data_IF_801900249843
#
_entry.id   IF_801900249843
#
_cell.length_a   1.000
_cell.length_b   1.000
_cell.length_c   1.000
_cell.angle_alpha   90.00
_cell.angle_beta   90.00
_cell.angle_gamma   90.00
#
_symmetry.space_group_name_H-M   'P 1'
#
loop_
_entity.id
_entity.type
_entity.pdbx_description
1 polymer ?
#
# COMPACT_ATOMS: atom_id res chain seq x y z
N UNK A 1 7.59 12.70 13.08
CA UNK A 1 6.53 11.81 13.29
C UNK A 1 5.88 10.66 11.87
N UNK A 2 5.77 11.17 11.05
CA UNK A 2 5.75 10.27 9.41
C UNK A 2 6.39 9.14 9.69
N UNK A 3 7.87 8.71 10.28
CA UNK A 3 8.26 7.89 10.08
C UNK A 3 7.98 6.80 10.88
N UNK A 4 7.33 7.33 12.63
CA UNK A 4 6.85 6.36 12.82
C UNK A 4 5.19 6.13 12.69
N UNK A 5 4.81 7.09 12.04
CA UNK A 5 3.22 6.21 11.77
C UNK A 5 3.34 5.45 10.62
N UNK A 6 4.19 5.61 9.68
CA UNK A 6 4.87 5.44 8.58
C UNK A 6 4.90 3.67 8.88
N UNK A 7 5.95 3.40 9.92
CA UNK A 7 6.12 1.75 10.57
C UNK A 7 4.51 1.78 11.65
N UNK A 8 3.46 2.49 12.03
CA UNK A 8 2.63 1.73 13.07
C UNK A 8 1.58 1.32 11.32
N UNK A 9 1.58 2.35 10.59
CA UNK A 9 0.72 1.49 9.21
C UNK A 9 1.24 0.12 9.01
N UNK A 10 2.50 0.14 8.40
CA UNK A 10 2.78 -1.27 7.93
C UNK A 10 2.74 -2.31 9.41
N UNK A 11 2.83 -2.10 10.58
CA UNK A 11 2.56 -3.27 11.66
C UNK A 11 0.97 -3.26 11.49
N UNK A 12 0.40 -2.64 11.29
CA UNK A 12 -1.41 -2.54 11.32
C UNK A 12 -2.03 -3.16 10.13
N UNK A 13 -1.02 -2.98 8.59
CA UNK A 13 -1.35 -3.28 7.68
C UNK A 13 -1.69 -5.17 7.58
N UNK A 14 0.14 -5.50 8.45
CA UNK A 14 0.74 -6.60 7.74
C UNK A 14 0.39 -7.51 9.32
N UNK A 15 0.23 -7.06 10.19
CA UNK A 15 -0.45 -7.63 11.57
C UNK A 15 0.32 -9.23 11.62
N UNK A 16 -0.17 -10.22 10.95
CA UNK A 16 0.47 -11.59 11.35
C UNK A 16 1.10 -12.13 10.14
N UNK A 17 1.31 -11.65 8.90
CA UNK A 17 2.17 -11.67 7.90
C UNK A 17 3.29 -10.80 7.43
N UNK A 18 3.39 -9.55 8.23
CA UNK A 18 4.83 -9.14 8.21
C UNK A 18 5.88 -9.98 7.92
N UNK A 19 6.88 -11.10 9.00
CA UNK A 19 7.83 -11.66 8.48
C UNK A 19 7.86 -12.38 7.10
N UNK A 20 7.06 -12.82 6.16
CA UNK A 20 6.97 -13.23 5.01
C UNK A 20 7.09 -11.41 4.17
N UNK A 21 6.08 -10.85 3.78
CA UNK A 21 5.88 -10.58 3.12
C UNK A 21 6.84 -8.28 3.28
N UNK A 22 7.72 -8.30 4.82
CA UNK A 22 7.94 -7.06 5.04
C UNK A 22 9.57 -7.42 5.87
N UNK A 23 10.59 -7.64 5.25
CA UNK A 23 11.46 -7.86 5.61
C UNK A 23 11.91 -6.69 6.38
N UNK A 24 13.02 -6.65 7.55
CA UNK A 24 13.05 -5.66 8.82
C UNK A 24 13.30 -4.29 8.00
N UNK A 25 13.99 -4.14 6.88
CA UNK A 25 14.69 -3.03 6.00
C UNK A 25 13.77 -2.42 5.67
N UNK A 26 12.07 -2.82 5.16
CA UNK A 26 11.24 -2.31 4.44
C UNK A 26 10.39 -1.32 5.46
N UNK A 27 10.39 -1.73 6.70
CA UNK A 27 9.87 -0.78 7.81
C UNK A 27 10.51 0.37 8.32
N UNK A 28 12.02 0.22 8.27
CA UNK A 28 12.83 1.39 8.02
C UNK A 28 12.82 2.34 6.85
N UNK A 29 12.29 1.93 5.80
CA UNK A 29 12.61 2.71 4.56
C UNK A 29 12.28 4.17 4.31
N UNK A 30 11.20 4.60 5.16
CA UNK A 30 10.45 6.33 5.30
C UNK A 30 11.77 7.10 5.90
N UNK A 31 12.48 6.54 7.21
CA UNK A 31 13.63 6.99 7.74
C UNK A 31 14.95 7.03 6.88
N UNK A 32 15.15 6.13 5.88
CA UNK A 32 16.00 5.72 4.90
C UNK A 32 16.09 6.99 4.02
N UNK A 33 14.36 7.46 3.30
CA UNK A 33 14.14 8.30 3.35
C UNK A 33 15.17 9.59 3.27
N UNK A 34 14.67 9.88 4.38
CA UNK A 34 14.83 10.73 4.86
C UNK A 34 16.03 11.73 5.25
N UNK A 35 17.32 10.18 5.35
CA UNK A 35 18.62 10.58 5.08
C UNK A 35 19.22 10.41 4.08
N UNK A 36 18.48 10.14 3.08
CA UNK A 36 19.12 9.78 1.95
C UNK A 36 19.70 11.34 1.21
N UNK A 37 20.89 10.90 0.20
CA UNK A 37 21.55 11.81 -0.76
C UNK A 37 20.08 12.32 -1.61
N UNK A 38 20.25 13.74 -2.33
CA UNK A 38 19.33 13.92 -3.43
C UNK A 38 19.31 13.08 -4.45
N UNK A 39 20.60 12.39 -5.00
CA UNK A 39 20.59 11.69 -6.30
C UNK A 39 19.77 10.29 -5.71
N UNK A 40 19.61 9.81 -4.51
CA UNK A 40 18.73 8.39 -4.03
C UNK A 40 17.38 8.71 -3.69
N UNK A 41 17.19 10.00 -3.36
CA UNK A 41 15.80 10.14 -3.02
C UNK A 41 14.99 10.13 -3.69
N UNK A 42 14.65 9.89 -5.36
CA UNK A 42 13.81 9.89 -6.01
C UNK A 42 13.30 8.31 -5.96
N UNK A 43 13.93 7.59 -6.02
CA UNK A 43 14.20 5.95 -5.79
C UNK A 43 13.93 5.61 -4.40
N UNK A 44 14.22 5.77 -3.24
CA UNK A 44 13.95 5.91 -1.85
C UNK A 44 12.08 5.93 -1.80
N UNK A 45 12.13 7.51 -2.26
CA UNK A 45 10.38 7.72 -2.19
C UNK A 45 9.84 6.60 -2.93
N UNK A 46 10.11 6.11 -3.71
CA UNK A 46 9.52 5.37 -4.95
C UNK A 46 8.70 4.07 -4.02
N UNK A 47 9.80 3.14 -3.24
CA UNK A 47 9.99 2.68 -2.33
C UNK A 47 8.77 2.48 -1.39
N UNK A 48 9.13 4.09 -0.47
CA UNK A 48 8.35 4.10 0.34
C UNK A 48 6.65 3.98 -0.42
N UNK A 49 6.45 4.79 -1.38
CA UNK A 49 5.21 4.65 -2.13
C UNK A 49 4.88 3.31 -2.63
N UNK A 50 5.45 2.27 -2.49
CA UNK A 50 5.31 1.08 -3.14
C UNK A 50 4.93 0.02 -1.78
N UNK A 51 5.28 0.28 -0.44
CA UNK A 51 4.86 0.26 0.73
C UNK A 51 3.74 0.63 1.17
N UNK A 52 3.22 1.90 1.11
CA UNK A 52 2.12 2.25 1.46
C UNK A 52 1.38 2.22 0.50
N UNK A 53 1.19 1.88 -0.96
CA UNK A 53 0.32 1.19 -2.20
C UNK A 53 -0.21 -0.17 -1.40
N UNK A 54 1.27 -0.83 -1.12
CA UNK A 54 1.18 -2.40 -0.76
C UNK A 54 0.29 -2.68 0.88
N UNK A 55 -0.16 -1.85 1.40
CA UNK A 55 -0.57 -1.59 2.73
C UNK A 55 -1.84 -1.86 2.34
N UNK A 56 -2.31 -0.59 1.59
CA UNK A 56 -3.80 -0.17 1.46
C UNK A 56 -4.39 -1.34 0.44
N UNK A 57 -3.71 -1.77 -0.63
CA UNK A 57 -3.94 -3.64 -0.63
C UNK A 57 -4.46 -4.55 -0.13
N UNK A 58 -3.13 -4.77 0.88
CA UNK A 58 -3.58 -5.93 2.25
C UNK A 58 -4.56 -5.75 2.68
N UNK A 59 -4.75 -4.09 3.08
CA UNK A 59 -6.45 -3.79 3.62
C UNK A 59 -7.58 -4.25 3.07
N UNK A 60 -7.78 -3.83 2.05
CA UNK A 60 -8.59 -3.79 1.58
C UNK A 60 -8.80 -5.54 0.88
N UNK A 61 -7.88 -6.20 0.57
CA UNK A 61 -8.14 -7.79 0.23
C UNK A 61 -8.36 -8.47 1.68
N UNK A 62 -8.38 -7.90 2.49
CA UNK A 62 -8.83 -8.39 4.48
C UNK A 62 -9.77 -7.67 4.45
N UNK A 63 -10.59 -6.43 4.15
CA UNK A 63 -11.92 -6.62 4.20
C UNK A 63 -12.70 -7.39 3.60
N UNK A 64 -12.72 -8.27 2.45
CA UNK A 64 -12.88 -8.92 1.57
C UNK A 64 -12.63 -9.57 0.64
N UNK A 65 -13.18 -10.97 -0.02
CA UNK A 65 -12.06 -11.60 -0.48
C UNK A 65 -12.27 -10.64 -2.30
N UNK A 66 -11.37 -9.99 -2.38
CA UNK A 66 -11.18 -9.30 -3.39
C UNK A 66 -9.71 -9.75 -4.39
N UNK A 67 -10.10 -10.89 -5.00
CA UNK A 67 -9.12 -11.38 -5.88
C UNK A 67 -8.19 -10.33 -6.70
N UNK A 68 -8.90 -9.48 -7.22
CA UNK A 68 -7.83 -8.40 -7.71
C UNK A 68 -6.74 -7.65 -6.68
N UNK A 69 -7.47 -6.72 -5.56
CA UNK A 69 -6.86 -6.60 -4.48
C UNK A 69 -5.34 -7.01 -4.55
N UNK A 70 -5.36 -8.64 -4.34
CA UNK A 70 -4.38 -9.36 -4.30
C UNK A 70 -3.51 -9.64 -5.06
N UNK A 71 -3.97 -9.51 -6.59
CA UNK A 71 -3.17 -9.87 -7.82
C UNK A 71 -2.20 -8.51 -7.46
N UNK A 72 -2.91 -6.92 -7.24
CA UNK A 72 -2.14 -5.63 -7.26
C UNK A 72 -1.36 -6.17 -6.21
N UNK A 73 -1.72 -6.57 -5.15
CA UNK A 73 -0.17 -6.41 -3.53
C UNK A 73 0.57 -7.80 -4.60
N UNK A 74 0.31 -8.56 -5.26
CA UNK A 74 1.73 -9.43 -5.51
C UNK A 74 2.42 -8.40 -6.69
N UNK A 75 1.96 -7.78 -6.85
CA UNK A 75 2.41 -6.56 -8.19
C UNK A 75 3.64 -5.92 -7.55
N UNK A 76 2.99 -5.42 -7.05
CA UNK A 76 3.47 -4.01 -5.61
C UNK A 76 4.99 -4.88 -4.87
N UNK A 77 4.57 -6.04 -4.16
CA UNK A 77 5.28 -7.31 -3.57
C UNK A 77 6.89 -7.20 -4.72
N UNK A 78 6.74 -7.58 -5.83
CA UNK A 78 7.52 -7.92 -7.17
C UNK A 78 8.24 -6.65 -7.05
N UNK A 79 7.63 -5.53 -7.37
CA UNK A 79 7.91 -4.14 -7.74
C UNK A 79 8.98 -3.65 -6.82
N UNK A 80 9.15 -4.24 -5.30
CA UNK A 80 9.71 -3.93 -3.90
C UNK A 80 10.98 -4.87 -4.12
N UNK A 81 11.27 -5.78 -4.85
CA UNK A 81 12.44 -5.98 -5.41
C UNK A 81 13.37 -5.58 -6.05
N UNK A 82 12.80 -4.91 -6.90
CA UNK A 82 13.24 -3.89 -8.06
C UNK A 82 14.81 -2.82 -7.67
N UNK A 83 16.00 -2.50 -8.52
CA UNK A 83 16.96 -1.64 -7.78
C UNK A 83 16.95 -0.28 -8.55
N UNK A 84 15.86 -0.11 -9.50
CA UNK A 84 15.79 1.58 -9.75
C UNK A 84 14.42 1.86 -10.18
N UNK A 85 13.94 2.89 -10.34
CA UNK A 85 12.75 3.28 -10.68
C UNK A 85 12.13 2.58 -12.22
N UNK A 86 13.26 2.83 -13.01
CA UNK A 86 12.82 1.80 -14.49
C UNK A 86 12.84 0.71 -14.38
N UNK A 87 13.03 -0.58 -13.35
CA UNK A 87 12.80 -1.73 -13.06
C UNK A 87 11.27 -1.90 -12.50
N UNK A 88 11.55 -0.59 -11.71
CA UNK A 88 9.69 -0.60 -10.75
C UNK A 88 8.83 -0.48 -11.98
N UNK A 89 8.91 0.80 -12.82
CA UNK A 89 8.31 1.05 -13.98
C UNK A 89 7.76 -0.23 -14.94
N UNK A 90 8.61 -1.11 -15.63
CA UNK A 90 8.79 -1.71 -15.85
C UNK A 90 7.69 -3.63 -15.62
N UNK A 91 8.39 -3.31 -13.91
CA UNK A 91 7.16 -4.32 -13.46
C UNK A 91 5.79 -4.29 -13.78
N UNK A 92 5.40 -2.80 -13.03
CA UNK A 92 3.81 -2.41 -13.07
C UNK A 92 3.92 -2.35 -14.27
N UNK A 93 4.17 -1.77 -15.29
CA UNK A 93 3.42 -1.65 -16.96
C UNK A 93 2.95 -3.48 -17.11
N UNK A 94 4.24 -4.02 -17.14
CA UNK A 94 3.99 -5.49 -17.49
C UNK A 94 2.41 -5.75 -16.76
N UNK A 95 2.21 -5.69 -15.61
CA UNK A 95 1.28 -6.22 -15.22
C UNK A 95 0.02 -4.88 -14.76
N UNK A 96 -0.17 -4.17 -15.59
CA UNK A 96 -0.66 -3.00 -15.06
C UNK A 96 -2.45 -3.13 -15.54
N UNK A 97 -2.94 -4.23 -16.41
CA UNK A 97 -3.86 -5.20 -16.36
C UNK A 97 -4.82 -5.00 -15.32
N UNK A 98 -3.54 -5.51 -13.94
CA UNK A 98 -4.56 -5.93 -12.93
C UNK A 98 -4.85 -4.69 -12.14
N UNK A 99 -4.17 -3.49 -12.19
CA UNK A 99 -4.97 -2.13 -11.43
C UNK A 99 -5.89 -1.61 -12.46
N UNK A 100 -5.98 -1.90 -14.01
CA UNK A 100 -7.39 -1.30 -14.53
C UNK A 100 -8.56 -2.52 -14.21
N UNK A 101 -8.46 -3.96 -14.01
CA UNK A 101 -9.29 -4.47 -13.06
C UNK A 101 -10.15 -3.93 -11.91
N UNK A 102 -9.08 -3.75 -11.33
CA UNK A 102 -9.02 -3.42 -9.63
C UNK A 102 -10.34 -2.29 -9.50
N UNK A 103 -10.85 -1.00 -10.54
CA UNK A 103 -11.46 -0.22 -10.71
C UNK A 103 -12.75 -0.86 -11.22
N UNK A 104 -12.69 -1.98 -11.83
CA UNK A 104 -14.14 -2.68 -12.62
C UNK A 104 -14.82 -3.51 -12.12
N UNK A 105 -14.14 -3.99 -11.24
CA UNK A 105 -14.75 -5.28 -10.64
C UNK A 105 -15.52 -5.18 -9.35
N UNK A 106 -15.05 -3.94 -8.35
CA UNK A 106 -15.23 -3.83 -7.09
C UNK A 106 -16.29 -3.36 -6.81
N UNK A 107 -17.54 -4.17 -6.04
CA UNK A 107 -18.68 -3.74 -5.19
C UNK A 107 -18.19 -3.54 -4.23
N UNK A 108 -17.52 -2.45 -3.79
CA UNK A 108 -16.84 -1.99 -2.90
C UNK A 108 -17.57 -1.58 -1.36
N UNK A 109 -17.87 -1.59 -0.51
CA UNK A 109 -18.65 -0.87 0.69
C UNK A 109 -17.73 0.38 0.75
N UNK A 110 -17.92 1.33 1.67
CA UNK A 110 -18.02 2.33 2.17
C UNK A 110 -16.13 2.70 2.29
N UNK A 111 -16.06 1.93 2.87
CA UNK A 111 -14.56 1.59 3.76
C UNK A 111 -13.35 1.12 3.05
N UNK A 112 -13.88 0.38 1.97
CA UNK A 112 -13.21 -0.03 0.18
C UNK A 112 -13.10 1.03 -0.73
N UNK A 113 -13.80 1.85 -0.76
CA UNK A 113 -13.92 3.08 -1.30
C UNK A 113 -12.92 4.01 -0.67
N UNK A 114 -12.93 3.82 0.18
CA UNK A 114 -11.89 4.87 0.94
C UNK A 114 -10.09 4.70 0.61
N UNK A 115 -10.15 2.95 0.70
CA UNK A 115 -9.22 2.73 0.51
C UNK A 115 -8.29 2.71 -0.89
N UNK A 116 -9.36 2.54 -1.96
CA UNK A 116 -9.00 2.57 -2.75
C UNK A 116 -8.81 4.00 -3.63
N UNK A 117 -9.40 5.18 -2.85
CA UNK A 117 -9.23 6.51 -3.23
C UNK A 117 -7.90 6.91 -3.01
N UNK A 118 -7.47 6.47 -1.19
CA UNK A 118 -6.20 6.66 -0.87
C UNK A 118 -5.21 5.89 -1.57
N UNK A 119 -5.16 4.40 -2.31
CA UNK A 119 -4.12 3.92 -3.03
C UNK A 119 -4.26 4.85 -4.58
N UNK A 120 -5.00 5.46 -4.82
CA UNK A 120 -4.53 6.45 -6.04
C UNK A 120 -4.07 7.66 -5.82
N UNK A 121 -4.19 8.27 -4.53
CA UNK A 121 -3.77 9.76 -3.85
C UNK A 121 -2.07 9.20 -3.56
N UNK A 122 -2.01 7.75 -3.10
CA UNK A 122 -0.81 6.88 -3.05
C UNK A 122 0.32 7.25 -4.31
N UNK A 123 -0.65 6.67 -5.60
CA UNK A 123 -0.09 6.67 -7.25
C UNK A 123 0.41 8.06 -7.54
N UNK A 124 -0.74 9.17 -6.93
CA UNK A 124 -0.43 10.49 -7.35
C UNK A 124 0.67 11.68 -6.76
N UNK A 125 0.86 10.98 -5.43
CA UNK A 125 1.47 11.59 -4.34
C UNK A 125 3.15 11.50 -5.05
N UNK A 126 3.77 13.08 -5.30
CA UNK A 126 5.19 12.88 -6.22
C UNK A 126 5.82 13.70 -5.07
N UNK A 127 5.46 13.93 -3.84
CA UNK A 127 6.51 14.87 -2.71
C UNK A 127 5.79 13.94 -1.64
N UNK A 128 7.29 14.17 -1.20
CA UNK A 128 7.06 13.90 1.08
C UNK A 128 5.79 14.24 1.29
N UNK A 129 5.91 15.54 1.83
CA UNK A 129 4.73 15.99 2.30
C UNK A 129 2.85 15.47 1.96
N UNK A 130 2.64 15.47 0.32
CA UNK A 130 1.83 14.55 0.33
C UNK A 130 1.81 13.69 0.64
N UNK A 131 3.08 12.46 0.22
CA UNK A 131 2.91 10.81 1.00
C UNK A 131 2.57 10.92 2.56
N UNK A 132 3.00 12.58 3.29
CA UNK A 132 3.25 12.18 4.75
C UNK A 132 1.80 12.42 5.09
N UNK A 133 0.18 13.05 4.19
CA UNK A 133 -0.69 13.21 4.24
C UNK A 133 -1.85 11.64 4.48
N UNK A 134 -0.79 11.40 3.33
CA UNK A 134 -1.65 9.54 2.47
C UNK A 134 -1.14 8.94 3.55
N UNK A 135 0.22 8.93 4.40
CA UNK A 135 0.52 7.75 5.56
C UNK A 135 -0.52 8.27 6.45
N UNK A 136 -0.78 9.56 7.05
CA UNK A 136 -1.51 9.72 8.36
C UNK A 136 -3.22 9.16 8.02
N UNK A 137 -3.46 9.21 6.48
CA UNK A 137 -5.42 9.21 6.85
C UNK A 137 -5.24 7.88 6.39
N UNK A 138 -4.14 7.09 6.04
CA UNK A 138 -4.53 5.32 5.85
C UNK A 138 -3.85 4.95 6.96
N UNK A 139 -3.31 5.40 7.96
CA UNK A 139 -3.08 5.00 9.63
C UNK A 139 -4.25 4.86 9.96
N UNK A 140 -5.16 5.71 10.00
CA UNK A 140 -6.55 6.47 10.83
C UNK A 140 -7.31 5.43 10.24
N UNK A 141 -7.20 5.32 9.35
CA UNK A 141 -8.57 4.31 8.61
C UNK A 141 -8.28 3.21 8.77
N UNK A 142 -6.99 2.70 8.72
CA UNK A 142 -6.86 1.17 8.96
C UNK A 142 -7.03 0.91 10.22
N UNK A 143 -6.70 1.21 11.64
CA UNK A 143 -6.51 1.45 12.75
C UNK A 143 -8.43 1.20 13.11
N UNK A 144 -9.34 1.80 11.84
CA UNK A 144 -10.56 2.41 12.51
C UNK A 144 -11.70 1.09 11.37
N UNK A 145 -10.62 0.12 11.00
CA UNK A 145 -11.60 -0.96 10.18
C UNK A 145 -11.33 -1.51 11.49
N UNK A 146 -12.46 -2.65 11.08
CA UNK A 146 -12.90 -3.76 11.88
C UNK A 146 -12.97 -4.95 10.83
N UNK A 147 -11.68 -5.22 10.75
CA UNK A 147 -11.43 -6.72 10.13
C UNK A 147 -11.75 -7.66 10.77
N UNK A 148 -12.25 -8.07 11.88
CA UNK A 148 -12.80 -9.03 12.59
C UNK A 148 -14.58 -9.11 12.55
N UNK A 149 -15.20 -7.85 12.22
CA UNK A 149 -16.57 -7.63 12.09
C UNK A 149 -17.17 -8.93 10.82
N UNK A 150 -18.24 -9.88 11.95
CA UNK A 150 -18.74 -10.54 11.01
C UNK A 150 -19.21 -10.09 9.43
N UNK A 151 -19.13 -10.34 8.60
CA UNK A 151 -19.42 -9.49 7.19
C UNK A 151 -21.08 -10.39 7.18
N UNK A 152 -21.85 -9.31 7.28
CA UNK A 152 -23.35 -9.58 7.32
C UNK A 152 -24.06 -10.45 5.78
N UNK A 153 -23.21 -11.05 5.29
CA UNK A 153 -23.61 -11.22 3.77
C UNK A 153 -24.09 -13.04 4.12
N UNK A 154 -24.64 -13.42 5.04
CA UNK A 154 -25.41 -14.77 5.12
C UNK A 154 -26.93 -14.64 5.63
N UNK A 155 -27.65 -13.86 5.00
CA UNK A 155 -29.60 -13.75 4.82
C UNK A 155 -29.51 -14.57 4.21
N UNK A 156 -29.80 -15.88 3.81
CA UNK A 156 -30.90 -16.70 3.27
C UNK A 156 -30.46 -17.41 2.31
#
# INVERSE_FOLDING_TARGET
MSATLFQQLLHAAFRQDAPALLPPADLHAYQELQRAPAREQGFRFERVRLLVAMSLMKALADLGDHDESRQVQQVLHRALTAQSIEQIDAIITKDARHFERLYTDLYVNDEGEQLLHLFERTLDADTMPAMDAVIQEASDLIDALDFDAPHEDDEE
#
